data_IF_515083079859
#
_entry.id   IF_515083079859
#
_cell.length_a   1.000
_cell.length_b   1.000
_cell.length_c   1.000
_cell.angle_alpha   90.00
_cell.angle_beta   90.00
_cell.angle_gamma   90.00
#
_symmetry.space_group_name_H-M   'P 1'
#
loop_
_entity.id
_entity.type
_entity.pdbx_description
1 polymer ?
#
# COMPACT_ATOMS: atom_id res chain seq x y z
N UNK A 1 -3.24 -17.87 -17.81
CA UNK A 1 -2.85 -16.26 -18.59
C UNK A 1 -2.40 -14.70 -17.98
N UNK A 2 -1.34 -13.93 -17.35
CA UNK A 2 -1.95 -13.23 -16.59
C UNK A 2 -2.15 -12.11 -17.37
N UNK A 3 -3.22 -11.31 -17.07
CA UNK A 3 -3.53 -9.81 -17.81
C UNK A 3 -2.62 -8.84 -18.09
N UNK A 4 -2.94 -8.54 -18.98
CA UNK A 4 -2.03 -7.11 -19.70
C UNK A 4 -2.29 -5.95 -18.75
N UNK A 5 -1.46 -4.93 -18.04
CA UNK A 5 -2.05 -4.51 -16.82
C UNK A 5 -1.82 -2.74 -17.57
N UNK A 6 -2.42 -2.06 -17.61
CA UNK A 6 -2.48 -0.60 -18.11
C UNK A 6 -2.72 0.20 -17.21
N UNK A 7 -1.71 1.79 -18.01
CA UNK A 7 -1.93 2.74 -16.96
C UNK A 7 -3.39 3.40 -17.22
N UNK A 8 -3.93 3.92 -16.11
CA UNK A 8 -5.23 4.81 -15.95
C UNK A 8 -4.68 5.79 -15.58
N UNK A 9 -3.78 6.33 -15.17
CA UNK A 9 -3.68 7.70 -15.15
C UNK A 9 -2.32 8.43 -14.38
N UNK A 10 -1.70 9.27 -13.84
CA UNK A 10 -0.64 9.86 -13.88
C UNK A 10 -0.46 10.51 -12.18
N UNK A 11 0.03 10.45 -11.41
CA UNK A 11 -0.07 11.16 -10.37
C UNK A 11 1.54 12.17 -10.40
N UNK A 12 1.44 13.58 -10.43
CA UNK A 12 1.87 14.48 -10.25
C UNK A 12 2.43 15.36 -8.54
N UNK A 13 3.26 15.22 -8.16
CA UNK A 13 4.13 15.91 -6.91
C UNK A 13 5.05 16.46 -7.65
N UNK A 14 5.46 18.30 -7.23
CA UNK A 14 6.06 19.08 -7.67
C UNK A 14 6.26 18.83 -9.45
N UNK A 15 7.89 18.40 -9.63
CA UNK A 15 7.68 17.97 -10.78
C UNK A 15 8.12 16.81 -11.14
N UNK A 16 7.48 15.82 -10.27
CA UNK A 16 8.09 14.32 -10.68
C UNK A 16 6.38 13.21 -10.73
N UNK A 17 6.25 12.59 -11.51
CA UNK A 17 5.46 11.82 -12.11
C UNK A 17 5.49 10.00 -11.58
N UNK A 18 4.47 9.87 -11.47
CA UNK A 18 4.35 8.34 -11.15
C UNK A 18 2.76 7.67 -11.66
N UNK A 19 2.86 7.00 -12.79
CA UNK A 19 1.97 6.28 -13.44
C UNK A 19 1.24 5.20 -12.32
N UNK A 20 -0.50 5.42 -12.70
CA UNK A 20 -1.10 4.98 -11.99
C UNK A 20 -1.61 3.38 -12.92
N UNK A 21 -1.51 2.25 -12.42
CA UNK A 21 -1.87 1.35 -12.91
C UNK A 21 -3.41 0.59 -12.04
N UNK A 22 -3.61 -0.83 -13.55
CA UNK A 22 -5.05 -1.22 -13.22
C UNK A 22 -6.65 -0.66 -12.67
N UNK A 23 -6.61 0.25 -11.96
CA UNK A 23 -7.84 0.88 -11.62
C UNK A 23 -7.40 1.81 -10.32
N UNK A 24 -7.93 2.99 -10.55
CA UNK A 24 -8.34 4.20 -9.88
C UNK A 24 -9.06 3.42 -8.04
N UNK A 25 -9.81 2.90 -8.33
CA UNK A 25 -10.08 1.81 -7.00
C UNK A 25 -9.37 1.55 -6.28
N UNK A 26 -8.69 0.11 -7.47
CA UNK A 26 -7.41 -0.56 -6.70
C UNK A 26 -6.19 -0.54 -7.24
N UNK A 27 -5.37 0.73 -7.22
CA UNK A 27 -4.01 0.70 -7.90
C UNK A 27 -3.35 0.54 -7.50
N UNK A 28 -2.20 0.19 -8.55
CA UNK A 28 -1.06 -0.62 -8.41
C UNK A 28 -0.19 0.10 -9.20
N UNK A 29 1.25 0.43 -8.88
CA UNK A 29 2.44 1.20 -8.92
C UNK A 29 3.58 0.97 -9.41
N UNK A 30 4.66 0.74 -10.31
CA UNK A 30 5.88 -0.41 -10.75
C UNK A 30 6.36 0.38 -9.85
N UNK A 31 7.11 -0.61 -9.29
CA UNK A 31 8.30 -0.06 -8.55
C UNK A 31 9.25 0.12 -8.97
N UNK A 32 9.51 0.16 -9.82
CA UNK A 32 11.13 1.18 -10.92
C UNK A 32 10.74 2.52 -10.75
N UNK A 33 9.53 3.14 -11.28
CA UNK A 33 8.89 4.20 -11.07
C UNK A 33 8.92 4.91 -9.79
N UNK A 34 8.17 4.27 -8.84
CA UNK A 34 8.30 4.55 -7.37
C UNK A 34 10.05 4.70 -7.00
N UNK A 35 10.89 4.09 -6.97
CA UNK A 35 12.05 3.92 -7.27
C UNK A 35 12.97 5.17 -7.92
N UNK A 36 12.54 5.38 -9.36
CA UNK A 36 13.01 6.78 -9.56
C UNK A 36 12.77 8.21 -9.14
N UNK A 37 11.13 8.23 -8.60
CA UNK A 37 10.77 9.16 -7.76
C UNK A 37 11.14 9.76 -6.74
N UNK A 38 11.84 8.48 -5.75
CA UNK A 38 12.55 8.81 -4.87
C UNK A 38 13.56 9.15 -4.65
N UNK A 39 14.19 8.72 -6.09
CA UNK A 39 15.58 9.06 -6.17
C UNK A 39 16.44 7.74 -5.29
N UNK A 40 15.76 6.51 -5.55
CA UNK A 40 16.67 4.89 -5.66
C UNK A 40 17.62 5.10 -7.21
N UNK A 41 18.57 4.06 -6.59
CA UNK A 41 19.16 4.25 -8.11
C UNK A 41 18.55 2.32 -8.64
N UNK A 42 18.46 2.56 -9.97
CA UNK A 42 17.65 1.35 -10.82
C UNK A 42 18.27 -0.11 -10.06
N UNK A 43 19.34 -0.08 -9.56
CA UNK A 43 19.92 -1.24 -9.07
C UNK A 43 19.27 -1.92 -7.26
N UNK A 44 18.33 -0.86 -6.82
CA UNK A 44 17.83 -0.85 -5.38
C UNK A 44 16.14 -0.91 -5.91
N UNK A 45 15.66 -1.36 -6.86
CA UNK A 45 13.92 -1.76 -6.80
C UNK A 45 13.74 -2.61 -5.70
N UNK A 46 14.54 -4.09 -5.32
CA UNK A 46 14.44 -4.73 -4.99
C UNK A 46 14.53 -4.08 -3.02
N UNK A 47 15.37 -3.36 -2.80
CA UNK A 47 15.05 -3.31 -1.56
C UNK A 47 13.79 -2.12 -1.29
N UNK A 48 13.23 -1.68 -1.86
CA UNK A 48 12.06 -1.16 -2.44
C UNK A 48 11.00 -2.18 -1.81
N UNK A 49 10.83 -3.39 -2.43
CA UNK A 49 10.13 -4.61 -2.34
C UNK A 49 10.31 -5.09 -0.92
N UNK A 50 11.16 -5.26 -0.68
CA UNK A 50 11.63 -5.63 1.01
C UNK A 50 11.18 -4.59 2.05
N UNK A 51 10.50 -3.59 1.98
CA UNK A 51 9.64 -2.66 2.54
C UNK A 51 8.50 -2.96 2.45
N UNK A 52 7.84 -3.88 1.41
CA UNK A 52 6.87 -4.19 1.41
C UNK A 52 6.29 -5.42 1.81
N UNK A 53 4.98 -6.10 3.03
CA UNK A 53 4.60 -7.22 2.98
C UNK A 53 4.15 -8.18 1.84
N UNK A 54 4.29 -9.28 1.72
CA UNK A 54 3.93 -10.28 1.05
C UNK A 54 2.55 -10.13 -0.41
N UNK A 55 1.51 -9.45 0.58
CA UNK A 55 0.10 -9.24 -0.13
C UNK A 55 -0.15 -7.91 -0.53
N UNK A 56 1.23 -6.94 -0.28
CA UNK A 56 1.67 -5.54 -1.07
C UNK A 56 2.22 -6.10 -2.32
N UNK A 57 3.18 -6.86 -2.57
CA UNK A 57 4.00 -6.78 -3.97
C UNK A 57 3.21 -8.02 -4.77
N UNK A 58 3.32 -7.43 -6.22
CA UNK A 58 3.15 -8.70 -6.92
C UNK A 58 3.78 -8.35 -8.29
N UNK A 59 3.34 -9.12 -9.17
CA UNK A 59 3.99 -9.75 -10.70
C UNK A 59 3.04 -9.61 -11.94
N UNK A 60 2.75 -8.33 -12.58
CA UNK A 60 1.99 -8.38 -13.93
C UNK A 60 2.71 -8.48 -14.98
N UNK A 61 2.11 -8.62 -15.98
CA UNK A 61 2.42 -8.77 -17.32
C UNK A 61 2.20 -6.76 -17.88
N UNK A 62 3.43 -6.64 -18.57
CA UNK A 62 3.29 -5.17 -18.82
C UNK A 62 4.01 -5.27 -20.70
N UNK A 63 3.51 -4.56 -21.60
CA UNK A 63 3.91 -4.35 -22.64
C UNK A 63 4.82 -3.05 -22.86
N UNK A 64 5.85 -3.34 -22.64
CA UNK A 64 7.32 -2.84 -22.92
C UNK A 64 8.22 -2.58 -24.46
N UNK A 65 8.03 -1.55 -25.17
CA UNK A 65 8.93 -1.44 -26.31
C UNK A 65 8.33 -2.47 -27.10
N UNK A 66 6.81 -2.80 -27.52
CA UNK A 66 6.06 -4.12 -28.49
C UNK A 66 6.46 -5.21 -27.84
N UNK A 67 6.94 -5.69 -26.51
CA UNK A 67 7.23 -7.09 -25.83
C UNK A 67 6.37 -6.91 -24.51
N UNK A 68 6.05 -8.02 -24.05
CA UNK A 68 4.98 -8.44 -23.31
C UNK A 68 6.09 -8.89 -22.02
N UNK A 69 6.48 -8.36 -20.85
CA UNK A 69 7.24 -8.53 -19.73
C UNK A 69 6.65 -8.70 -18.58
N UNK A 70 7.32 -9.32 -17.28
CA UNK A 70 6.93 -9.60 -16.48
C UNK A 70 7.92 -8.59 -15.37
N UNK A 71 6.47 -7.95 -14.72
CA UNK A 71 6.59 -6.27 -14.02
C UNK A 71 6.80 -6.28 -12.93
N UNK A 72 7.75 -6.00 -12.02
CA UNK A 72 7.22 -6.10 -10.26
C UNK A 72 6.48 -4.55 -10.57
N UNK A 73 5.04 -4.32 -9.51
CA UNK A 73 4.43 -4.13 -8.67
C UNK A 73 4.09 -3.97 -7.29
N UNK A 74 3.62 -2.59 -6.66
CA UNK A 74 3.62 -2.90 -5.03
C UNK A 74 1.52 -2.08 -5.22
N UNK A 75 1.05 -2.60 -4.19
CA UNK A 75 -0.36 -1.87 -3.84
C UNK A 75 -0.18 -0.40 -3.17
N UNK A 76 -1.64 -0.02 -3.45
CA UNK A 76 -1.36 1.98 -2.54
C UNK A 76 -1.11 1.20 -1.24
N UNK A 77 -0.81 0.33 -0.38
CA UNK A 77 -0.56 -0.16 1.25
C UNK A 77 0.55 -0.33 0.99
N UNK A 78 1.13 -1.24 0.11
CA UNK A 78 3.01 -0.99 -0.36
C UNK A 78 3.22 0.22 -0.46
N UNK A 79 3.24 0.75 -1.28
CA UNK A 79 3.54 2.38 -1.32
C UNK A 79 3.93 3.14 -0.14
N UNK A 80 2.09 3.22 0.59
CA UNK A 80 2.82 3.62 1.57
C UNK A 80 3.61 3.47 2.79
N UNK A 81 3.91 1.66 2.61
CA UNK A 81 4.63 1.37 3.49
C UNK A 81 6.29 1.77 3.33
N UNK A 82 6.64 1.94 1.71
CA UNK A 82 7.85 2.55 1.02
C UNK A 82 8.13 3.78 1.82
N UNK A 83 6.52 4.88 1.76
CA UNK A 83 6.75 6.65 2.17
C UNK A 83 7.41 6.19 3.53
N UNK A 84 6.82 5.14 4.36
CA UNK A 84 7.16 5.60 5.78
C UNK A 84 8.47 5.10 6.07
N UNK A 85 9.03 4.09 5.36
CA UNK A 85 10.26 3.43 5.62
C UNK A 85 10.97 3.88 5.72
N UNK A 86 11.53 4.65 4.31
CA UNK A 86 12.49 5.35 3.30
C UNK A 86 12.42 6.70 3.99
N UNK A 87 14.47 6.87 3.82
CA UNK A 87 14.88 8.32 4.58
C UNK A 87 15.08 8.59 3.51
N UNK A 88 14.78 8.71 2.06
CA UNK A 88 14.69 9.81 1.47
C UNK A 88 14.14 10.82 1.27
N UNK A 89 14.57 12.22 0.90
CA UNK A 89 13.92 13.48 1.98
C UNK A 89 12.35 13.65 0.54
N UNK A 90 12.26 13.34 -0.61
CA UNK A 90 11.41 13.38 -1.38
C UNK A 90 10.04 12.12 -0.48
N UNK A 91 10.85 11.22 0.05
CA UNK A 91 9.66 10.21 0.27
C UNK A 91 8.85 10.66 1.66
N UNK A 92 9.91 11.80 2.60
CA UNK A 92 9.77 11.97 3.58
C UNK A 92 8.21 13.84 3.36
N UNK A 93 9.00 14.29 2.73
CA UNK A 93 7.81 15.14 1.89
C UNK A 93 6.39 14.24 1.45
N UNK A 94 6.48 13.68 0.71
CA UNK A 94 5.44 13.06 0.35
C UNK A 94 4.63 12.02 1.72
N UNK A 95 5.16 11.69 2.69
CA UNK A 95 4.83 11.20 3.79
C UNK A 95 4.37 12.37 4.66
N UNK A 96 4.91 13.60 4.37
CA UNK A 96 4.11 14.41 5.17
C UNK A 96 2.84 14.50 4.77
N UNK A 97 2.54 15.18 3.17
CA UNK A 97 1.23 15.36 2.70
C UNK A 97 0.20 14.37 3.41
N UNK A 98 0.57 12.88 3.00
CA UNK A 98 -0.35 11.84 3.37
C UNK A 98 -0.39 12.08 4.92
N UNK A 99 -0.05 12.35 5.38
CA UNK A 99 0.03 12.45 7.07
C UNK A 99 -1.14 13.77 7.45
N UNK A 100 -0.74 14.64 6.80
CA UNK A 100 -1.63 16.10 7.21
C UNK A 100 -3.08 15.70 6.03
N UNK A 101 -3.43 14.99 5.14
CA UNK A 101 -4.63 14.54 4.73
C UNK A 101 -5.57 13.48 5.71
N UNK A 102 -4.61 12.40 6.34
CA UNK A 102 -5.42 11.63 7.52
C UNK A 102 -5.70 12.69 7.83
N UNK A 103 -4.73 13.62 9.06
CA UNK A 103 -5.76 14.29 10.02
C UNK A 103 -6.84 14.93 9.65
N UNK A 104 -6.90 16.02 8.33
CA UNK A 104 -7.90 16.77 7.54
C UNK A 104 -9.22 15.86 7.60
N UNK A 105 -9.31 14.97 7.13
CA UNK A 105 -10.26 13.72 6.67
C UNK A 105 -10.74 13.46 8.19
N UNK A 106 -9.98 12.85 9.33
CA UNK A 106 -10.44 12.49 10.69
C UNK A 106 -11.18 13.62 11.11
N UNK A 107 -10.44 15.17 10.83
CA UNK A 107 -11.33 16.66 11.28
C UNK A 107 -12.27 16.74 10.76
N UNK A 108 -12.50 16.74 9.35
CA UNK A 108 -13.60 16.73 8.91
C UNK A 108 -14.79 15.60 9.20
N UNK A 109 -14.92 14.20 9.37
CA UNK A 109 -15.50 13.44 10.25
C UNK A 109 -16.20 13.51 11.72
N UNK A 110 -15.11 14.96 12.21
CA UNK A 110 -15.81 15.01 13.72
C UNK A 110 -15.32 13.88 14.50
N UNK A 111 -14.12 12.94 14.10
CA UNK A 111 -13.71 11.90 14.89
C UNK A 111 -12.85 12.56 15.98
N UNK A 112 -13.25 12.08 16.98
CA UNK A 112 -12.06 12.67 18.27
C UNK A 112 -11.02 11.47 18.21
N UNK A 113 -9.61 11.58 18.68
CA UNK A 113 -8.20 11.29 18.49
C UNK A 113 -8.54 10.30 19.32
N UNK A 114 -9.17 10.42 20.64
CA UNK A 114 -9.15 9.49 21.50
C UNK A 114 -10.11 8.06 21.59
N UNK A 115 -10.69 8.57 20.71
CA UNK A 115 -11.95 7.08 20.91
C UNK A 115 -11.86 6.42 19.37
N UNK A 116 -11.20 7.00 18.71
CA UNK A 116 -10.36 6.46 17.30
C UNK A 116 -9.07 5.68 17.99
N UNK A 117 -8.34 5.88 18.74
CA UNK A 117 -7.37 5.00 19.31
C UNK A 117 -7.60 4.07 20.08
N UNK A 118 -9.09 4.17 21.21
CA UNK A 118 -9.52 2.96 21.44
C UNK A 118 -9.80 1.99 20.58
N UNK A 119 -10.63 2.65 20.02
CA UNK A 119 -11.35 1.66 18.44
C UNK A 119 -9.96 0.65 18.07
N UNK A 120 -9.32 1.50 17.51
CA UNK A 120 -7.95 0.92 17.05
C UNK A 120 -7.48 -0.21 18.10
N UNK A 121 -7.36 0.08 19.36
CA UNK A 121 -6.85 -0.56 20.17
C UNK A 121 -7.04 -2.02 20.05
N UNK A 122 -8.38 -2.08 20.21
CA UNK A 122 -9.47 -3.35 19.94
C UNK A 122 -9.70 -3.78 18.76
N UNK A 123 -9.07 -3.38 18.15
CA UNK A 123 -8.82 -3.82 16.34
C UNK A 123 -7.47 -4.59 16.27
N UNK A 124 -6.43 -3.78 16.93
CA UNK A 124 -5.10 -4.47 17.12
C UNK A 124 -4.94 -5.85 17.49
N UNK A 125 -5.79 -6.24 18.88
CA UNK A 125 -5.95 -7.09 19.58
C UNK A 125 -5.85 -8.24 18.79
N UNK A 126 -6.71 -8.25 17.53
CA UNK A 126 -6.83 -9.35 16.81
C UNK A 126 -6.37 -9.72 15.48
N UNK A 127 -5.37 -8.28 15.39
CA UNK A 127 -4.28 -8.63 14.41
C UNK A 127 -2.62 -8.67 14.62
N UNK A 128 -2.51 -10.00 13.62
CA UNK A 128 -0.67 -10.04 13.98
C UNK A 128 0.15 -10.61 12.66
N UNK A 129 1.35 -10.47 12.72
CA UNK A 129 2.21 -10.72 11.57
C UNK A 129 2.45 -12.02 11.52
N UNK A 130 2.32 -13.12 10.55
CA UNK A 130 2.75 -14.03 10.23
C UNK A 130 3.98 -14.36 9.91
N UNK A 131 4.75 -14.40 10.33
CA UNK A 131 6.04 -14.56 9.45
C UNK A 131 6.63 -15.23 8.75
N UNK A 132 6.02 -16.50 8.42
CA UNK A 132 5.76 -17.99 7.58
C UNK A 132 5.41 -17.31 6.11
N UNK A 133 3.94 -16.52 6.07
CA UNK A 133 3.47 -16.01 4.71
C UNK A 133 3.77 -14.61 4.62
N UNK A 134 4.55 -13.72 5.69
CA UNK A 134 5.09 -12.43 5.36
C UNK A 134 3.60 -11.65 5.55
N UNK A 135 2.76 -11.83 5.99
CA UNK A 135 1.21 -10.73 5.94
C UNK A 135 0.80 -10.66 7.54
N UNK A 136 -0.04 -9.51 7.07
CA UNK A 136 -0.84 -9.39 8.30
C UNK A 136 -2.18 -10.32 8.39
N UNK A 137 -2.10 -10.95 9.51
CA UNK A 137 -3.38 -11.72 9.75
C UNK A 137 -4.56 -11.21 10.57
N UNK A 138 -5.71 -11.97 10.65
CA UNK A 138 -6.65 -11.05 11.82
C UNK A 138 -7.58 -12.86 12.57
N UNK A 139 -7.31 -12.76 13.24
CA UNK A 139 -8.37 -13.53 14.13
C UNK A 139 -10.25 -13.38 13.79
N UNK A 140 -11.02 -13.91 12.81
CA UNK A 140 -12.04 -13.64 13.01
C UNK A 140 -12.86 -15.06 14.20
N UNK A 141 -13.99 -14.40 14.40
CA UNK A 141 -14.68 -15.70 14.95
C UNK A 141 -16.29 -15.89 13.55
N UNK A 142 -16.27 -17.16 13.18
CA UNK A 142 -16.93 -17.62 12.27
C UNK A 142 -18.63 -18.34 12.59
N UNK A 143 -19.36 -18.15 11.94
CA UNK A 143 -20.76 -18.89 12.28
C UNK A 143 -20.30 -20.20 13.53
N UNK A 144 -20.76 -20.11 14.01
CA UNK A 144 -20.62 -21.93 15.23
C UNK A 144 -19.51 -21.26 16.30
N UNK A 145 -18.96 -20.70 16.80
CA UNK A 145 -17.91 -19.75 17.49
C UNK A 145 -16.60 -20.64 17.22
N UNK A 146 -16.18 -20.89 16.13
CA UNK A 146 -14.90 -20.89 15.76
C UNK A 146 -14.40 -19.87 15.07
N UNK A 147 -12.80 -20.09 15.60
CA UNK A 147 -12.12 -18.41 15.12
C UNK A 147 -11.35 -19.55 14.13
N UNK A 148 -11.36 -18.73 13.12
CA UNK A 148 -10.77 -18.63 11.35
C UNK A 148 -9.40 -17.88 11.37
N UNK A 149 -8.40 -17.88 10.99
CA UNK A 149 -7.35 -16.93 10.76
C UNK A 149 -6.94 -16.65 9.19
N UNK A 150 -7.14 -15.31 8.72
CA UNK A 150 -7.70 -14.74 7.87
C UNK A 150 -6.69 -13.94 7.30
N UNK A 151 -5.94 -13.52 6.07
CA UNK A 151 -5.47 -11.80 6.02
C UNK A 151 -6.01 -10.99 6.03
N UNK A 152 -5.54 -10.04 7.11
CA UNK A 152 -6.24 -9.08 7.13
C UNK A 152 -6.35 -7.58 5.94
N UNK A 153 -7.27 -7.17 5.51
CA UNK A 153 -7.31 -6.78 4.76
C UNK A 153 -7.94 -5.05 5.04
N UNK A 154 -7.64 -4.41 6.51
CA UNK A 154 -8.25 -3.26 7.29
C UNK A 154 -9.81 -3.88 7.86
N UNK A 155 -9.93 -2.70 8.57
CA UNK A 155 -11.15 -3.34 9.71
C UNK A 155 -12.20 -2.57 9.21
N UNK A 156 -13.34 -2.27 10.21
CA UNK A 156 -14.42 -1.64 10.27
C UNK A 156 -14.42 -0.18 9.97
N UNK A 157 -13.51 0.43 9.58
CA UNK A 157 -13.48 1.85 9.13
C UNK A 157 -13.82 2.16 7.72
N UNK A 158 -14.57 1.08 7.28
CA UNK A 158 -15.01 1.07 5.51
C UNK A 158 -15.62 2.51 5.36
N UNK A 159 -14.91 3.41 4.77
CA UNK A 159 -14.82 5.10 5.06
C UNK A 159 -15.73 5.26 3.51
N UNK A 160 -17.25 4.75 3.72
CA UNK A 160 -18.27 4.84 2.61
C UNK A 160 -18.72 6.73 3.02
#
# INVERSE_FOLDING_TARGET
>A
MSEIVKAVGTIKIDNRELEVYSSLDEPVFKASDIATMLDYSAGNVWNLLGMCEEDEKLTLSLIVSGQKRQVSFVTERGLYNILEQSRKPFARKWRRIVNNELIALRKARNLNILDRFEEWGHELDNIYFDEETGMMMESVTVTGGDVEQVPYRGGAFDVR
#
